data_IF_512516510143
#
_entry.id   IF_512516510143
#
_cell.length_a   1.000
_cell.length_b   1.000
_cell.length_c   1.000
_cell.angle_alpha   90.00
_cell.angle_beta   90.00
_cell.angle_gamma   90.00
#
_symmetry.space_group_name_H-M   'P 1'
#
loop_
_entity.id
_entity.type
_entity.pdbx_description
1 polymer ?
#
# COMPACT_ATOMS: atom_id res chain seq x y z
N UNK A 1 8.68 -4.58 -8.56
CA UNK A 1 10.03 -4.04 -7.43
C UNK A 1 9.44 -2.46 -8.23
N UNK A 2 9.68 -1.75 -9.21
CA UNK A 2 9.51 -0.53 -9.93
C UNK A 2 8.27 -0.27 -9.67
N UNK A 3 7.62 -0.23 -9.70
CA UNK A 3 6.38 0.12 -9.02
C UNK A 3 5.69 0.21 -7.78
N UNK A 4 6.66 -1.18 -6.93
CA UNK A 4 6.72 -0.70 -5.07
C UNK A 4 7.52 0.53 -4.70
N UNK A 5 8.91 0.49 -5.45
CA UNK A 5 9.54 1.70 -5.51
C UNK A 5 8.86 3.18 -5.40
N UNK A 6 7.91 3.18 -6.57
CA UNK A 6 7.38 4.49 -7.00
C UNK A 6 6.80 4.45 -6.07
N UNK A 7 5.73 3.37 -5.42
CA UNK A 7 4.07 3.52 -4.33
C UNK A 7 4.89 4.14 -3.14
N UNK A 8 6.04 3.48 -2.33
CA UNK A 8 6.32 3.62 -1.43
C UNK A 8 7.49 5.11 -1.17
N UNK A 9 7.84 5.61 -1.93
CA UNK A 9 8.41 6.77 -2.40
C UNK A 9 7.70 8.11 -2.05
N UNK A 10 6.44 8.06 -3.15
CA UNK A 10 5.52 8.59 -3.37
C UNK A 10 4.61 8.66 -2.18
N UNK A 11 4.11 7.45 -1.42
CA UNK A 11 3.72 7.13 -0.15
C UNK A 11 4.31 8.38 0.89
N UNK A 12 5.65 8.34 0.77
CA UNK A 12 6.26 9.54 1.99
C UNK A 12 6.19 10.69 1.33
N UNK A 13 6.18 10.83 0.01
CA UNK A 13 5.85 12.52 -0.18
C UNK A 13 4.71 13.21 0.12
N UNK A 14 3.39 11.87 0.17
CA UNK A 14 1.87 12.64 0.19
C UNK A 14 2.16 12.36 1.59
N UNK A 15 2.22 11.23 2.23
CA UNK A 15 2.38 11.41 4.37
C UNK A 15 3.18 12.82 4.67
N UNK A 16 4.44 13.22 3.96
CA UNK A 16 4.72 14.65 4.58
C UNK A 16 3.76 15.87 4.62
N UNK A 17 3.07 15.78 3.14
CA UNK A 17 2.35 16.90 2.30
C UNK A 17 1.42 16.91 2.90
N UNK A 18 0.69 16.10 4.02
CA UNK A 18 -0.14 16.42 5.02
C UNK A 18 0.00 15.93 6.32
N UNK A 19 1.26 16.29 7.01
CA UNK A 19 1.75 16.72 7.91
C UNK A 19 1.94 15.26 9.02
N UNK A 20 2.10 13.62 8.29
CA UNK A 20 1.81 12.95 8.87
C UNK A 20 3.31 12.36 9.10
N UNK A 21 4.24 13.16 8.21
CA UNK A 21 5.56 12.63 8.46
C UNK A 21 6.61 13.74 8.45
N UNK A 22 7.91 13.94 9.28
CA UNK A 22 8.96 14.85 9.40
C UNK A 22 9.66 15.21 9.47
N UNK A 23 10.78 15.87 8.18
CA UNK A 23 11.68 15.56 7.92
C UNK A 23 12.99 15.35 9.10
N UNK A 24 12.90 16.33 10.30
CA UNK A 24 14.03 15.88 11.44
C UNK A 24 13.56 15.18 12.31
N UNK A 25 12.87 14.23 11.92
CA UNK A 25 12.40 13.34 13.34
C UNK A 25 11.51 13.85 14.23
N UNK A 26 10.24 13.01 14.14
CA UNK A 26 9.21 13.28 14.46
C UNK A 26 7.87 12.54 13.66
N UNK A 27 7.67 11.41 13.21
CA UNK A 27 6.91 11.10 12.53
C UNK A 27 6.96 9.33 12.52
N UNK A 28 6.42 8.79 11.83
CA UNK A 28 5.98 7.25 11.64
C UNK A 28 7.63 6.32 11.77
N UNK A 29 7.62 5.40 12.64
CA UNK A 29 8.71 4.89 13.25
C UNK A 29 9.68 4.12 11.90
N UNK A 30 10.87 4.13 12.11
CA UNK A 30 11.65 3.60 11.14
C UNK A 30 11.42 2.29 10.55
N UNK A 31 10.68 1.25 9.80
CA UNK A 31 10.87 -0.23 9.31
C UNK A 31 11.63 -0.15 8.67
N UNK A 32 12.95 -1.33 9.19
CA UNK A 32 13.26 -1.86 9.07
C UNK A 32 13.44 -2.27 7.36
N UNK A 33 12.40 -3.25 7.05
CA UNK A 33 12.27 -3.84 5.95
C UNK A 33 11.07 -2.81 5.03
N UNK A 34 10.95 -1.65 5.07
CA UNK A 34 10.95 -0.36 3.99
C UNK A 34 11.84 0.42 4.08
N UNK A 35 12.72 0.41 3.49
CA UNK A 35 13.97 1.33 3.45
C UNK A 35 13.75 2.64 2.65
N UNK A 36 12.37 3.02 2.50
CA UNK A 36 12.13 3.91 2.16
C UNK A 36 11.00 5.03 3.46
N UNK A 37 10.72 4.64 4.71
CA UNK A 37 10.30 5.34 5.61
C UNK A 37 11.32 6.14 6.27
N UNK A 38 11.16 7.78 5.95
CA UNK A 38 11.96 8.32 6.22
C UNK A 38 13.10 8.80 5.31
N UNK A 39 12.80 8.53 4.20
CA UNK A 39 13.54 9.08 3.15
C UNK A 39 13.69 10.39 2.79
N UNK A 40 12.95 11.24 3.59
CA UNK A 40 13.17 12.70 3.08
C UNK A 40 13.74 13.27 4.81
N UNK A 41 14.38 12.08 5.63
CA UNK A 41 15.67 12.44 6.38
C UNK A 41 17.18 12.27 4.86
N UNK A 42 16.82 12.85 4.13
CA UNK A 42 18.16 12.22 3.25
C UNK A 42 17.86 13.07 2.16
N UNK A 43 16.56 13.02 1.28
CA UNK A 43 16.17 13.43 -0.20
C UNK A 43 15.47 14.89 0.38
N UNK A 44 15.59 15.79 -0.07
CA UNK A 44 14.75 16.91 -0.28
C UNK A 44 13.31 16.54 -1.25
N UNK A 45 12.66 17.47 -0.91
CA UNK A 45 11.12 16.97 -1.18
C UNK A 45 11.04 17.10 -3.09
N UNK A 46 11.85 17.61 -3.54
CA UNK A 46 12.18 17.74 -5.30
C UNK A 46 12.53 16.58 -5.61
N UNK A 47 13.81 15.98 -4.49
CA UNK A 47 14.35 15.16 -4.93
C UNK A 47 13.47 13.02 -5.06
N UNK A 48 12.90 13.70 -3.75
CA UNK A 48 11.72 12.71 -3.69
C UNK A 48 10.64 12.40 -4.67
N UNK A 49 10.45 13.57 -5.32
CA UNK A 49 9.13 13.66 -6.76
C UNK A 49 10.18 13.03 -7.65
N UNK A 50 11.47 13.52 -8.09
CA UNK A 50 12.30 13.10 -9.72
C UNK A 50 12.59 11.70 -8.58
N UNK A 51 12.67 10.93 -7.73
CA UNK A 51 12.78 9.28 -7.68
C UNK A 51 11.39 8.51 -7.51
N UNK A 52 10.27 9.09 -7.03
CA UNK A 52 9.01 8.04 -7.08
C UNK A 52 8.71 8.75 -9.03
N UNK A 53 8.86 9.48 -9.68
CA UNK A 53 8.05 9.63 -11.08
C UNK A 53 9.47 9.43 -11.92
N UNK A 54 11.19 9.10 -11.64
CA UNK A 54 11.81 8.15 -12.12
C UNK A 54 11.53 6.38 -12.09
N UNK A 55 10.96 5.90 -10.55
CA UNK A 55 10.56 4.55 -10.51
C UNK A 55 9.33 4.70 -11.39
N UNK A 56 7.96 5.55 -11.25
CA UNK A 56 7.11 5.19 -12.23
C UNK A 56 7.27 5.05 -13.74
N UNK A 57 8.00 5.68 -14.27
CA UNK A 57 8.41 5.79 -15.81
C UNK A 57 9.42 4.43 -16.22
N UNK A 58 10.10 3.91 -15.06
CA UNK A 58 10.95 2.94 -15.47
C UNK A 58 10.07 1.67 -15.21
N UNK A 59 8.96 1.59 -14.23
CA UNK A 59 7.67 0.65 -14.30
C UNK A 59 7.20 0.33 -15.66
N UNK A 60 6.87 1.66 -16.37
CA UNK A 60 5.67 1.84 -17.16
C UNK A 60 6.74 1.73 -18.38
N UNK A 61 8.05 1.31 -18.75
CA UNK A 61 8.86 1.41 -19.83
C UNK A 61 9.02 -0.43 -19.91
N UNK A 62 8.88 -1.17 -18.87
CA UNK A 62 8.97 -2.26 -18.46
C UNK A 62 7.44 -2.91 -19.05
N UNK A 63 6.33 -2.16 -18.37
CA UNK A 63 4.86 -2.31 -19.34
C UNK A 63 4.64 -1.93 -20.46
N UNK A 64 5.62 -1.21 -21.29
CA UNK A 64 5.46 -1.19 -22.72
C UNK A 64 5.96 -2.66 -23.53
N UNK A 65 7.00 -2.76 -22.90
CA UNK A 65 8.00 -4.05 -23.74
C UNK A 65 6.57 -5.07 -22.95
N UNK A 66 6.24 -5.54 -21.84
CA UNK A 66 5.41 -6.35 -22.25
C UNK A 66 3.96 -6.09 -22.73
N UNK A 67 3.99 -5.22 -23.26
CA UNK A 67 2.99 -4.51 -23.91
C UNK A 67 2.73 -4.71 -25.24
N UNK A 68 4.14 -4.60 -25.64
CA UNK A 68 4.48 -5.11 -27.59
C UNK A 68 4.50 -6.44 -27.70
N UNK A 69 4.44 -6.94 -26.61
CA UNK A 69 4.68 -9.17 -26.55
C UNK A 69 3.53 -9.66 -26.05
N UNK A 70 2.51 -9.47 -25.64
CA UNK A 70 1.52 -9.61 -25.02
C UNK A 70 0.03 -8.91 -25.27
N UNK A 71 -0.10 -7.41 -24.57
CA UNK A 71 -1.41 -6.82 -24.70
C UNK A 71 -0.90 -5.66 -23.71
N UNK A 72 -1.45 -4.78 -25.30
CA UNK A 72 -1.44 -3.25 -24.32
C UNK A 72 -2.49 -3.29 -22.94
N UNK A 73 -2.84 -3.87 -22.75
CA UNK A 73 -4.36 -3.91 -21.34
C UNK A 73 -3.85 -4.04 -19.77
N UNK A 74 -2.08 -4.39 -19.83
CA UNK A 74 -1.75 -4.29 -19.18
C UNK A 74 -1.68 -3.07 -18.22
N UNK A 75 -1.57 -2.03 -19.89
CA UNK A 75 -1.57 -0.47 -18.47
C UNK A 75 -2.74 0.12 -17.62
N UNK A 76 -4.05 -1.08 -18.09
CA UNK A 76 -5.20 -0.24 -16.88
C UNK A 76 -4.56 -0.49 -15.87
N UNK A 77 -4.29 -1.73 -15.70
CA UNK A 77 -4.30 -1.87 -13.85
C UNK A 77 -2.94 -1.14 -13.32
N UNK A 78 -1.74 -1.23 -14.37
CA UNK A 78 -0.41 -0.47 -13.64
C UNK A 78 -0.53 0.97 -13.58
N UNK A 79 -1.57 1.57 -14.15
CA UNK A 79 -1.44 2.95 -14.30
C UNK A 79 -2.61 3.05 -13.17
N UNK A 80 -3.61 2.46 -12.72
CA UNK A 80 -4.29 2.53 -11.67
C UNK A 80 -3.75 2.14 -10.47
N UNK A 81 -2.81 1.11 -10.57
CA UNK A 81 -2.09 0.85 -9.07
C UNK A 81 -0.79 2.38 -8.74
N UNK A 82 -0.65 3.18 -9.62
CA UNK A 82 0.06 4.33 -9.25
C UNK A 82 -0.92 5.59 -8.84
N UNK A 83 -1.92 4.88 -8.57
CA UNK A 83 -2.92 6.15 -7.85
C UNK A 83 -2.96 5.67 -6.36
N UNK A 84 -3.03 4.15 -6.25
CA UNK A 84 -2.83 3.69 -4.78
C UNK A 84 -2.36 4.67 -3.55
N UNK A 85 -0.90 4.98 -3.84
CA UNK A 85 -0.38 5.73 -2.77
C UNK A 85 -1.35 6.61 -2.15
N UNK A 86 -1.88 7.83 -3.15
CA UNK A 86 -2.97 8.93 -2.63
C UNK A 86 -3.44 8.47 -2.19
N UNK A 87 -4.65 7.12 -2.80
CA UNK A 87 -5.99 6.86 -2.09
C UNK A 87 -5.65 6.42 -0.82
N UNK A 88 -4.43 5.06 -0.57
CA UNK A 88 -3.93 5.21 1.09
C UNK A 88 -3.94 6.13 1.80
N UNK A 89 -2.96 7.46 1.63
CA UNK A 89 -2.81 8.45 2.40
C UNK A 89 -4.15 9.34 2.64
N UNK A 90 -4.62 9.57 1.45
CA UNK A 90 -6.19 10.10 1.68
C UNK A 90 -7.29 9.59 2.80
N UNK A 91 -7.14 8.19 2.74
CA UNK A 91 -8.25 6.74 2.92
C UNK A 91 -7.70 6.78 4.51
N UNK A 92 -6.12 7.19 4.74
CA UNK A 92 -6.22 7.58 6.29
C UNK A 92 -6.66 8.44 6.90
N UNK A 93 -7.25 9.33 6.52
CA UNK A 93 -8.23 10.39 7.31
C UNK A 93 -9.79 10.18 6.73
N UNK A 94 -10.20 9.34 6.14
CA UNK A 94 -11.58 8.50 5.79
C UNK A 94 -11.51 6.95 5.95
N UNK A 95 -11.28 6.04 6.88
CA UNK A 95 -11.49 4.71 7.18
C UNK A 95 -10.85 4.00 5.91
N UNK A 96 -10.94 4.24 5.23
CA UNK A 96 -10.83 3.47 3.87
C UNK A 96 -9.19 3.01 3.31
N UNK A 97 -8.12 3.42 4.16
CA UNK A 97 -6.91 3.07 3.55
C UNK A 97 -6.46 1.75 3.78
N UNK A 98 -7.21 0.57 4.32
CA UNK A 98 -6.77 -0.51 4.16
C UNK A 98 -7.41 -1.34 3.13
N UNK A 99 -8.74 -0.48 2.61
CA UNK A 99 -9.27 -1.07 1.16
C UNK A 99 -8.57 -0.85 0.25
N UNK A 100 -7.78 0.95 0.28
CA UNK A 100 -6.91 0.99 -0.54
C UNK A 100 -5.92 0.22 -1.25
N UNK A 101 -5.32 -0.10 0.11
CA UNK A 101 -3.83 -0.89 0.46
C UNK A 101 -4.09 -2.38 -0.24
N UNK A 102 -5.49 -2.96 0.09
CA UNK A 102 -5.83 -3.89 -0.70
C UNK A 102 -5.79 -4.17 -2.01
N UNK A 103 -6.93 -2.49 -2.92
CA UNK A 103 -6.95 -2.74 -4.24
C UNK A 103 -5.53 -2.93 -4.58
N UNK A 104 -4.50 -2.29 -4.03
CA UNK A 104 -3.67 -1.90 -4.73
C UNK A 104 -2.64 -3.87 -5.29
N UNK A 105 -2.84 -4.19 -4.08
CA UNK A 105 -2.94 -6.10 -4.26
C UNK A 105 -3.19 -6.64 -5.40
N UNK A 106 -4.41 -6.60 -4.93
CA UNK A 106 -5.70 -7.00 -6.30
C UNK A 106 -4.89 -6.22 -7.70
N UNK A 107 -4.92 -5.02 -7.82
CA UNK A 107 -4.65 -4.76 -9.44
C UNK A 107 -2.81 -5.26 -9.44
N UNK A 108 -2.27 -5.59 -8.36
CA UNK A 108 -0.67 -6.39 -8.71
C UNK A 108 -1.13 -7.58 -9.52
N UNK A 109 -1.78 -8.32 -8.83
CA UNK A 109 -2.75 -9.90 -9.44
C UNK A 109 -2.78 -9.79 -10.73
N UNK A 110 -3.92 -8.77 -10.83
CA UNK A 110 -4.68 -8.33 -12.41
C UNK A 110 -2.91 -8.11 -13.13
N UNK A 111 -2.74 -7.17 -12.84
CA UNK A 111 -0.92 -7.15 -13.93
C UNK A 111 -0.39 -8.08 -13.94
N UNK A 112 -0.19 -8.79 -13.14
CA UNK A 112 0.31 -10.22 -13.03
C UNK A 112 -0.21 -11.19 -14.30
N UNK A 113 -1.75 -10.91 -14.48
CA UNK A 113 -2.60 -11.95 -15.25
C UNK A 113 -2.56 -11.49 -17.18
N UNK A 114 -2.07 -10.29 -16.87
CA UNK A 114 -2.24 -9.18 -18.66
C UNK A 114 -0.74 -9.56 -18.86
N UNK A 115 0.43 -9.83 -17.67
CA UNK A 115 2.06 -10.23 -18.18
C UNK A 115 1.93 -11.28 -18.94
N UNK A 116 0.86 -12.45 -19.16
CA UNK A 116 1.66 -13.88 -19.56
C UNK A 116 0.06 -13.73 -20.54
N UNK A 117 -0.81 -12.98 -20.37
CA UNK A 117 -1.77 -13.93 -21.13
C UNK A 117 -2.73 -12.60 -21.67
N UNK A 118 -2.81 -12.01 -22.98
CA UNK A 118 -3.68 -11.37 -23.78
C UNK A 118 -5.27 -10.99 -23.54
N UNK A 119 -5.55 -12.14 -22.88
CA UNK A 119 -7.12 -12.34 -22.40
C UNK A 119 -7.50 -12.68 -21.37
N UNK A 120 -6.85 -12.68 -20.01
CA UNK A 120 -7.48 -13.55 -19.41
C UNK A 120 -8.69 -13.23 -18.81
N UNK A 121 -8.80 -14.46 -18.02
CA UNK A 121 -9.73 -14.28 -17.02
C UNK A 121 -9.73 -13.45 -15.50
N UNK A 122 -9.39 -12.10 -16.00
CA UNK A 122 -9.26 -11.20 -14.91
C UNK A 122 -9.38 -11.21 -13.46
N UNK A 123 -11.12 -11.45 -13.36
CA UNK A 123 -11.40 -11.98 -12.23
C UNK A 123 -11.23 -12.99 -11.34
N UNK A 124 -10.37 -13.98 -11.78
CA UNK A 124 -9.43 -14.60 -11.32
C UNK A 124 -8.33 -14.28 -10.35
N UNK A 125 -8.10 -13.78 -10.37
CA UNK A 125 -6.66 -13.11 -10.04
C UNK A 125 -7.41 -12.32 -8.65
N UNK A 126 -8.90 -11.45 -8.98
CA UNK A 126 -9.24 -11.04 -7.62
C UNK A 126 -9.67 -11.88 -6.81
N UNK A 127 -10.48 -13.47 -6.99
CA UNK A 127 -10.63 -14.19 -6.13
C UNK A 127 -9.35 -15.17 -5.67
N UNK A 128 -7.84 -15.05 -6.17
CA UNK A 128 -7.62 -15.57 -5.90
C UNK A 128 -6.50 -14.72 -5.07
N UNK A 129 -6.31 -13.70 -5.33
CA UNK A 129 -5.31 -12.77 -4.26
C UNK A 129 -6.59 -12.20 -2.97
N UNK A 130 -8.00 -11.99 -3.01
CA UNK A 130 -8.40 -11.23 -2.14
C UNK A 130 -8.15 -11.41 -1.11
N UNK A 131 -8.14 -13.02 -0.46
CA UNK A 131 -7.27 -13.59 0.46
C UNK A 131 -6.27 -12.75 1.12
N UNK A 132 -5.18 -12.55 0.20
CA UNK A 132 -4.10 -12.53 0.60
C UNK A 132 -3.99 -10.75 0.87
N UNK A 133 -4.60 -10.02 -0.01
CA UNK A 133 -4.75 -8.94 0.20
C UNK A 133 -5.40 -8.32 1.57
N UNK A 134 -6.64 -8.92 1.64
CA UNK A 134 -7.33 -8.57 2.93
C UNK A 134 -6.39 -9.32 4.42
N UNK A 135 -5.76 -10.05 4.06
CA UNK A 135 -4.67 -10.54 5.16
C UNK A 135 -3.36 -9.40 5.17
N UNK A 136 -2.60 -8.92 4.63
CA UNK A 136 -1.76 -7.96 4.26
C UNK A 136 -2.21 -6.71 4.91
N UNK A 137 -3.74 -6.27 4.67
CA UNK A 137 -4.34 -5.06 4.30
C UNK A 137 -4.98 -4.74 5.92
N UNK A 138 -5.69 -5.78 6.37
CA UNK A 138 -6.24 -5.64 7.67
C UNK A 138 -5.06 -5.82 8.97
N UNK A 139 -4.94 -6.83 8.62
CA UNK A 139 -4.16 -8.20 9.28
C UNK A 139 -2.55 -7.39 9.39
N UNK A 140 -1.79 -7.41 8.50
CA UNK A 140 -0.50 -7.23 8.24
C UNK A 140 -0.09 -5.53 8.72
N UNK A 141 -1.22 -4.57 8.26
CA UNK A 141 -1.57 -3.08 8.77
C UNK A 141 -1.56 -3.11 10.12
N UNK A 142 -2.17 -3.90 10.74
CA UNK A 142 -2.44 -3.62 12.61
C UNK A 142 -1.37 -4.20 13.35
N UNK A 143 -0.44 -5.15 12.27
CA UNK A 143 1.14 -5.05 13.20
C UNK A 143 2.29 -4.01 12.64
N UNK A 144 1.77 -3.59 11.38
CA UNK A 144 3.26 -2.87 10.80
C UNK A 144 3.08 -1.25 11.47
N UNK A 145 1.44 -0.82 11.47
CA UNK A 145 1.33 0.69 12.33
C UNK A 145 0.95 0.65 13.39
N UNK A 146 1.44 -0.48 14.51
CA UNK A 146 0.81 -0.59 15.63
C UNK A 146 1.80 0.23 16.58
N UNK A 147 3.43 0.62 16.36
CA UNK A 147 4.04 2.19 16.86
C UNK A 147 3.83 3.26 16.32
N UNK A 148 3.11 2.93 15.06
CA UNK A 148 2.95 4.30 14.66
C UNK A 148 1.69 5.03 15.51
N UNK A 149 0.82 3.71 16.24
CA UNK A 149 -0.61 4.30 16.26
C UNK A 149 -1.18 5.36 17.18
N UNK A 150 -0.04 5.65 18.46
CA UNK A 150 -0.69 6.66 19.55
C UNK A 150 0.08 8.22 18.43
N UNK A 151 0.93 7.78 18.03
CA UNK A 151 1.39 9.51 16.64
C UNK A 151 0.16 9.87 15.95
N UNK A 152 -0.30 8.73 15.02
CA UNK A 152 -1.39 8.74 14.33
C UNK A 152 -2.47 8.95 14.48
N UNK A 153 -2.81 8.45 15.60
CA UNK A 153 -4.50 9.00 16.36
C UNK A 153 -4.32 10.48 16.57
N UNK A 154 -3.18 11.07 17.21
CA UNK A 154 -2.80 11.84 17.65
C UNK A 154 -3.03 13.26 16.49
N UNK A 155 -2.58 12.70 14.99
CA UNK A 155 -2.59 13.70 13.80
C UNK A 155 -3.91 13.25 13.48
N UNK A 156 -5.29 13.03 14.12
CA UNK A 156 -6.14 12.34 13.47
C UNK A 156 -6.77 11.55 12.23
N UNK A 157 -5.59 10.44 12.36
CA UNK A 157 -5.80 9.25 11.44
C UNK A 157 -6.74 8.83 12.02
N UNK A 158 -7.38 7.80 11.19
CA UNK A 158 -8.44 6.76 11.36
C UNK A 158 -8.46 5.90 10.66
N UNK A 159 -7.92 4.43 11.75
CA UNK A 159 -7.67 2.92 10.85
C UNK A 159 -8.09 1.89 12.00
N UNK A 160 -8.85 1.02 11.27
CA UNK A 160 -8.88 -0.12 12.26
C UNK A 160 -7.87 -0.81 13.26
N UNK A 161 -6.68 -0.58 12.27
CA UNK A 161 -5.13 -0.79 13.39
C UNK A 161 -5.16 -0.14 14.55
N UNK A 162 -5.32 1.01 14.24
CA UNK A 162 -5.12 2.19 15.59
C UNK A 162 -6.41 2.40 16.23
N UNK A 163 -7.40 1.39 16.02
CA UNK A 163 -8.48 1.56 16.58
C UNK A 163 -8.76 0.14 18.03
N UNK A 164 -7.95 -0.86 17.94
CA UNK A 164 -7.78 -2.13 18.07
C UNK A 164 -6.45 -1.68 19.24
N UNK A 165 -5.33 -0.78 18.48
CA UNK A 165 -4.68 -0.44 19.38
C UNK A 165 -5.31 0.33 20.56
N UNK A 166 -6.19 1.36 20.48
CA UNK A 166 -6.78 2.50 21.05
C UNK A 166 -7.46 1.62 22.15
N UNK A 167 -8.57 1.03 21.67
CA UNK A 167 -9.16 0.04 22.43
C UNK A 167 -8.63 -0.62 23.44
N UNK A 168 -7.44 -0.72 23.79
CA UNK A 168 -6.16 -1.68 24.22
C UNK A 168 -6.95 -3.04 23.84
N UNK A 169 -7.65 -3.47 23.28
CA UNK A 169 -7.94 -4.95 22.57
C UNK A 169 -6.31 -5.92 22.21
N UNK A 170 -6.18 -6.55 23.09
CA UNK A 170 -4.95 -7.75 22.77
C UNK A 170 -4.93 -7.71 21.39
N UNK A 171 -3.48 -7.39 20.67
CA UNK A 171 -3.35 -7.93 19.29
C UNK A 171 -3.41 -9.33 19.26
N UNK A 172 -3.22 -10.04 19.79
CA UNK A 172 -3.51 -11.49 19.66
C UNK A 172 -5.05 -12.03 20.01
N UNK A 173 -5.44 -11.36 20.81
CA UNK A 173 -6.79 -11.43 20.77
C UNK A 173 -7.67 -11.04 19.51
N UNK A 174 -7.19 -9.98 19.01
CA UNK A 174 -7.83 -9.57 17.56
C UNK A 174 -7.12 -10.51 16.11
N UNK A 175 -6.15 -10.63 16.42
CA UNK A 175 -5.61 -12.02 15.58
C UNK A 175 -6.29 -12.76 15.77
N UNK A 176 -6.76 -13.61 16.73
CA UNK A 176 -7.60 -15.04 17.05
C UNK A 176 -8.92 -15.07 16.28
N UNK A 177 -9.46 -13.25 16.69
CA UNK A 177 -10.71 -13.12 16.37
C UNK A 177 -11.09 -12.90 14.89
N UNK A 178 -9.74 -12.41 14.07
CA UNK A 178 -10.17 -12.76 12.88
C UNK A 178 -9.90 -14.13 12.31
N UNK A 179 -9.16 -14.59 12.29
CA UNK A 179 -8.73 -15.85 11.94
C UNK A 179 -9.78 -16.81 12.47
N UNK A 180 -10.76 -16.84 13.40
CA UNK A 180 -11.71 -17.73 13.73
C UNK A 180 -13.33 -17.25 12.92
N UNK A 181 -13.13 -15.83 12.61
CA UNK A 181 -14.18 -15.11 12.30
C UNK A 181 -13.84 -15.57 10.63
N UNK A 182 -12.84 -15.70 10.43
CA UNK A 182 -12.34 -15.86 8.70
C UNK A 182 -12.64 -17.66 8.43
N UNK A 183 -12.55 -18.57 9.65
CA UNK A 183 -12.87 -19.71 9.21
C UNK A 183 -14.44 -20.24 9.66
N UNK A 184 -15.45 -19.08 9.80
CA UNK A 184 -16.76 -19.58 10.03
C UNK A 184 -17.55 -19.34 8.46
N UNK A 185 -16.84 -19.47 7.72
CA UNK A 185 -17.01 -18.92 6.17
C UNK A 185 -17.01 -20.48 5.29
N UNK A 186 -17.38 -21.72 6.01
CA UNK A 186 -17.10 -22.67 5.09
C UNK A 186 -18.22 -23.90 5.73
#
# INVERSE_FOLDING_TARGET
ALFMACGHSQNSYIDWAVGLDEPEGGGSVEKGYTGGCGILKILSAKELILNFVGWGVAGLIVCAVVASRVTPYIFIPAVLGLAVPYFYTKGKFSWYHETALATGVVLAGITGMFAVNPHPDWWQAIIVVLPIAVVLSYLGLAFDEYLDAYSNLNRGVKSLAYKVWASRFDLSLYILAYMLSSNVSH
#
